data_IF_650707957241
#
_entry.id   IF_650707957241
#
_cell.length_a   1.000
_cell.length_b   1.000
_cell.length_c   1.000
_cell.angle_alpha   90.00
_cell.angle_beta   90.00
_cell.angle_gamma   90.00
#
_symmetry.space_group_name_H-M   'P 1'
#
loop_
_entity.id
_entity.type
_entity.pdbx_description
1 polymer ?
#
# COMPACT_ATOMS: atom_id res chain seq x y z
N UNK A 1 31.56 12.14 -11.06
CA UNK A 1 30.61 11.33 -11.35
C UNK A 1 29.92 10.73 -10.43
N UNK A 2 28.35 10.79 -10.59
CA UNK A 2 27.53 10.77 -9.86
C UNK A 2 27.43 9.71 -8.64
N UNK A 3 27.20 9.75 -7.41
CA UNK A 3 26.58 8.84 -6.60
C UNK A 3 25.65 8.51 -6.75
N UNK A 4 25.50 7.05 -7.69
CA UNK A 4 24.32 6.77 -7.68
C UNK A 4 23.75 5.75 -5.95
N UNK A 5 23.39 6.57 -5.06
CA UNK A 5 22.75 5.80 -3.66
C UNK A 5 21.62 5.04 -4.42
N UNK A 6 21.92 3.32 -4.50
CA UNK A 6 21.31 2.65 -5.12
C UNK A 6 20.06 2.53 -3.35
N UNK A 7 19.00 3.62 -3.73
CA UNK A 7 18.13 4.31 -3.09
C UNK A 7 17.39 2.31 -2.44
N UNK A 8 17.51 2.21 -1.68
CA UNK A 8 16.80 0.41 -0.93
C UNK A 8 14.85 1.11 -0.91
N UNK A 9 14.46 1.09 -1.72
CA UNK A 9 13.13 1.34 -1.63
C UNK A 9 12.12 0.38 -1.47
N UNK A 10 12.32 -0.42 0.12
CA UNK A 10 11.13 -1.22 1.13
C UNK A 10 10.21 -0.90 0.38
N UNK A 11 9.63 -1.94 0.03
CA UNK A 11 8.46 -1.99 0.08
C UNK A 11 7.19 -1.38 0.96
N UNK A 12 6.31 -0.31 0.71
CA UNK A 12 5.47 -0.07 1.88
C UNK A 12 4.80 -1.04 2.46
N UNK A 13 4.43 -1.23 3.93
CA UNK A 13 3.93 -1.57 4.52
C UNK A 13 2.45 -0.78 4.41
N UNK A 14 1.77 -1.39 3.37
CA UNK A 14 0.48 -0.53 2.85
C UNK A 14 -0.48 -1.58 2.52
N UNK A 15 -1.39 -1.57 2.78
CA UNK A 15 -2.96 -2.12 2.32
C UNK A 15 -4.32 -1.88 1.97
N UNK A 16 -4.55 -2.05 0.58
CA UNK A 16 -5.77 -1.14 0.58
C UNK A 16 -6.82 -2.70 0.51
N UNK A 17 -8.02 -2.13 1.17
CA UNK A 17 -9.26 -2.93 1.55
C UNK A 17 -10.48 -2.31 0.90
N UNK A 18 -11.15 -2.73 0.50
CA UNK A 18 -12.50 -2.45 -0.20
C UNK A 18 -13.66 -2.30 1.20
N UNK A 19 -14.57 -1.63 1.32
CA UNK A 19 -15.65 -1.06 2.13
C UNK A 19 -16.17 -2.54 2.90
N UNK A 20 -16.46 -3.38 2.04
CA UNK A 20 -16.13 -4.88 2.48
C UNK A 20 -15.49 -5.32 3.48
N UNK A 21 -14.48 -5.05 3.70
CA UNK A 21 -13.04 -5.15 4.37
C UNK A 21 -11.85 -6.47 3.75
N UNK A 22 -12.81 -6.78 2.19
CA UNK A 22 -11.33 -7.21 1.62
C UNK A 22 -10.36 -6.69 1.11
N UNK A 23 -9.49 -7.66 0.86
CA UNK A 23 -8.33 -7.15 0.62
C UNK A 23 -8.02 -6.60 -0.94
N UNK A 24 -7.42 -5.77 -1.53
CA UNK A 24 -7.34 -5.42 -3.34
C UNK A 24 -6.38 -5.26 -3.64
N UNK A 25 -5.22 -4.88 -2.72
CA UNK A 25 -3.85 -4.47 -3.18
C UNK A 25 -2.39 -4.75 -1.71
N UNK A 26 -1.43 -4.56 -1.72
CA UNK A 26 -0.56 -4.22 -0.71
C UNK A 26 0.81 -3.53 -1.68
N UNK A 27 1.53 -2.75 -0.63
CA UNK A 27 2.71 -1.97 -0.82
C UNK A 27 2.24 -0.86 -1.83
N UNK A 28 3.40 -0.77 -3.26
CA UNK A 28 3.38 0.55 -4.06
C UNK A 28 2.12 0.32 -4.58
N UNK A 29 1.33 -0.79 -5.26
CA UNK A 29 0.42 -1.05 -5.79
C UNK A 29 -0.99 -0.28 -5.01
N UNK A 30 -0.71 -0.69 -3.34
CA UNK A 30 -2.08 0.05 -2.47
C UNK A 30 -2.12 1.49 -2.75
N UNK A 31 -1.08 1.95 -2.74
CA UNK A 31 -1.26 3.64 -2.50
C UNK A 31 -1.09 3.97 -3.84
N UNK A 32 -0.59 3.56 -5.35
CA UNK A 32 -0.86 3.81 -6.56
C UNK A 32 -2.56 3.98 -6.75
N UNK A 33 -3.13 2.69 -6.52
CA UNK A 33 -4.51 2.47 -6.91
C UNK A 33 -5.38 3.84 -6.02
N UNK A 34 -5.29 3.78 -4.40
CA UNK A 34 -5.80 4.90 -3.75
C UNK A 34 -5.90 6.16 -4.20
N UNK A 35 -4.45 6.30 -4.83
CA UNK A 35 -4.32 7.94 -5.11
C UNK A 35 -5.35 8.11 -6.53
N UNK A 36 -5.44 7.09 -7.03
CA UNK A 36 -6.14 6.89 -8.38
C UNK A 36 -7.74 6.88 -8.18
N UNK A 37 -7.78 7.13 -6.99
CA UNK A 37 -9.19 7.00 -7.01
C UNK A 37 -10.03 7.85 -7.15
N UNK A 38 -11.42 8.28 -7.49
CA UNK A 38 -12.25 9.57 -7.63
C UNK A 38 -12.88 9.55 -6.26
N UNK A 39 -13.69 10.55 -5.77
CA UNK A 39 -14.16 11.16 -4.68
C UNK A 39 -15.20 10.22 -4.21
N UNK A 40 -15.92 10.23 -5.15
CA UNK A 40 -17.10 8.84 -4.91
C UNK A 40 -16.52 7.59 -5.03
N UNK A 41 -15.69 6.82 -4.98
CA UNK A 41 -14.69 5.54 -4.66
C UNK A 41 -14.09 5.91 -3.85
N UNK A 42 -13.77 7.16 -3.00
CA UNK A 42 -12.58 6.95 -1.98
C UNK A 42 -13.45 6.39 -0.39
N UNK A 43 -14.97 6.55 -0.63
CA UNK A 43 -16.06 5.77 0.42
C UNK A 43 -16.28 4.34 0.58
N UNK A 44 -15.94 3.60 -0.90
CA UNK A 44 -15.44 2.12 -1.35
C UNK A 44 -14.06 1.53 -0.43
N UNK A 45 -13.18 2.85 -0.09
CA UNK A 45 -11.83 1.96 0.01
C UNK A 45 -10.96 2.56 1.56
N UNK A 46 -10.93 1.78 2.14
CA UNK A 46 -9.95 2.34 2.74
C UNK A 46 -7.96 1.73 2.87
N UNK A 47 -7.50 2.60 3.10
CA UNK A 47 -5.93 2.48 2.69
C UNK A 47 -5.48 2.28 4.29
N UNK A 48 -4.42 1.35 4.44
CA UNK A 48 -3.95 1.40 5.96
C UNK A 48 -2.13 1.35 5.42
N UNK A 49 -1.93 1.92 6.35
CA UNK A 49 -0.58 2.29 6.24
C UNK A 49 0.93 2.27 7.63
N UNK A 50 2.14 1.96 6.76
CA UNK A 50 3.24 1.63 8.02
C UNK A 50 3.10 0.90 8.98
N UNK A 51 2.22 -0.23 9.77
CA UNK A 51 2.05 -1.34 10.14
C UNK A 51 2.69 -2.43 10.12
N UNK A 52 3.64 -2.74 11.25
CA UNK A 52 4.62 -3.96 11.48
C UNK A 52 3.74 -4.99 10.89
N UNK A 53 4.32 -5.36 10.24
CA UNK A 53 4.34 -7.17 9.96
C UNK A 53 5.17 -8.51 10.70
N UNK A 54 4.35 -9.14 10.95
CA UNK A 54 5.20 -10.51 11.57
C UNK A 54 4.89 -11.50 10.71
N UNK A 55 6.42 -12.09 10.24
CA UNK A 55 6.72 -13.34 9.59
C UNK A 55 6.00 -14.28 10.46
N UNK A 56 5.01 -14.70 10.24
CA UNK A 56 4.67 -16.08 10.34
C UNK A 56 5.16 -17.44 9.48
N UNK A 57 6.22 -18.35 10.48
CA UNK A 57 6.09 -19.71 10.43
C UNK A 57 5.07 -20.36 10.43
N UNK A 58 4.80 -21.63 9.41
CA UNK A 58 3.88 -22.43 9.81
C UNK A 58 4.50 -23.97 9.97
#
# INVERSE_FOLDING_TARGET
GANVSVCNHKTPTAVLVNKDGRFEAFGYEAQERYKSLEEDELQMYSLYERFKMQLKHT
#
